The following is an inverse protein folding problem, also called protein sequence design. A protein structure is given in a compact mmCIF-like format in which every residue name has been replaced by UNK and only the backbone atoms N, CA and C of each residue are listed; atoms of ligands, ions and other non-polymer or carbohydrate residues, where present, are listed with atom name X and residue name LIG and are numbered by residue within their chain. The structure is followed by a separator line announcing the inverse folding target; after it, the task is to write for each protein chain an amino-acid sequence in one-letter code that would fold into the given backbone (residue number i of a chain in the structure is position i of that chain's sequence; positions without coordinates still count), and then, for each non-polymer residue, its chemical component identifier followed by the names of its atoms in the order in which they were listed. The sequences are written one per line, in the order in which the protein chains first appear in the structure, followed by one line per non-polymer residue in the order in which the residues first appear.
data_IF_151470466484
#
_entry.id   IF_151470466484
#
_cell.length_a   1.000
_cell.length_b   1.000
_cell.length_c   1.000
_cell.angle_alpha   90.00
_cell.angle_beta   90.00
_cell.angle_gamma   90.00
#
_symmetry.space_group_name_H-M   'P 1'
#
loop_
_entity.id
_entity.type
_entity.pdbx_description
1 polymer ?
#
# COMPACT_ATOMS: atom_id res chain seq x y z
N UNK A 1 4.29 11.42 -18.25
CA UNK A 1 3.37 10.60 -17.74
C UNK A 1 4.01 9.72 -16.10
N UNK A 2 3.54 9.61 -15.03
CA UNK A 2 4.12 9.50 -14.14
C UNK A 2 5.20 8.29 -14.54
N UNK A 3 6.47 8.33 -14.03
CA UNK A 3 7.12 7.32 -14.34
C UNK A 3 7.26 6.08 -12.95
N UNK A 4 6.14 5.96 -12.31
CA UNK A 4 5.60 4.86 -11.33
C UNK A 4 4.45 4.56 -11.54
N UNK A 5 4.32 3.08 -11.23
CA UNK A 5 3.16 2.27 -11.42
C UNK A 5 3.10 1.68 -10.27
N UNK A 6 1.64 1.21 -9.82
CA UNK A 6 1.37 1.23 -8.19
C UNK A 6 1.06 -0.09 -8.63
N UNK A 7 0.64 -0.90 -7.92
CA UNK A 7 0.36 -2.51 -7.89
C UNK A 7 -0.02 -2.48 -6.04
N UNK A 8 -0.63 -3.63 -5.97
CA UNK A 8 -1.65 -4.05 -4.96
C UNK A 8 -1.81 -5.20 -4.36
N UNK A 9 -2.33 -6.05 -3.73
CA UNK A 9 -3.71 -6.90 -3.22
C UNK A 9 -4.06 -6.39 -1.75
N UNK A 10 -5.37 -7.04 -1.92
CA UNK A 10 -6.06 -7.27 -0.66
C UNK A 10 -6.96 -7.93 -0.71
N UNK A 11 -6.99 -9.38 0.16
CA UNK A 11 -8.10 -10.00 0.50
C UNK A 11 -9.13 -9.45 1.45
N UNK A 12 -10.37 -9.21 0.54
CA UNK A 12 -11.32 -8.56 0.77
C UNK A 12 -12.45 -9.00 1.77
N UNK A 13 -12.11 -10.64 1.83
CA UNK A 13 -13.62 -11.27 2.78
C UNK A 13 -14.56 -10.52 2.26
N UNK A 14 -14.86 -11.71 0.90
CA UNK A 14 -16.11 -11.48 0.00
C UNK A 14 -16.46 -9.88 -0.66
N UNK A 15 -17.06 -9.72 -1.49
CA UNK A 15 -17.23 -8.77 -2.30
C UNK A 15 -18.66 -8.17 -1.66
N UNK A 16 -19.60 -9.24 -1.36
CA UNK A 16 -20.79 -9.42 -0.70
C UNK A 16 -20.89 -9.59 1.01
N UNK A 17 -21.55 -8.48 1.76
CA UNK A 17 -21.76 -8.83 2.71
C UNK A 17 -22.93 -8.33 3.48
N UNK A 18 -23.82 -9.15 4.26
CA UNK A 18 -25.25 -8.79 4.72
C UNK A 18 -25.27 -7.70 5.12
N UNK A 19 -24.14 -6.64 5.89
CA UNK A 19 -24.13 -5.68 6.50
C UNK A 19 -23.96 -4.18 5.44
N UNK A 20 -22.49 -4.54 4.84
CA UNK A 20 -21.96 -3.30 4.26
C UNK A 20 -22.77 -3.48 2.83
N UNK A 21 -23.43 -4.14 2.20
CA UNK A 21 -23.67 -4.82 0.87
C UNK A 21 -22.32 -5.15 -0.39
N UNK A 22 -23.02 -4.67 -1.66
CA UNK A 22 -21.61 -4.69 -2.04
C UNK A 22 -20.89 -3.60 -1.88
N UNK A 23 -19.17 -4.46 -1.49
CA UNK A 23 -18.34 -3.56 -1.33
C UNK A 23 -17.78 -2.64 -2.10
N UNK A 24 -18.42 -3.22 -3.93
CA UNK A 24 -17.54 -2.50 -4.92
C UNK A 24 -18.20 -0.97 -5.38
N UNK A 25 -19.50 -1.23 -4.68
CA UNK A 25 -19.97 0.12 -4.63
C UNK A 25 -19.97 1.14 -3.30
N UNK A 26 -19.14 0.67 -2.10
CA UNK A 26 -18.41 1.75 -1.18
C UNK A 26 -17.75 3.00 -1.57
N UNK A 27 -17.89 4.01 -0.66
CA UNK A 27 -17.28 4.44 -1.35
C UNK A 27 -15.49 4.57 -0.90
N UNK A 28 -15.15 3.91 0.25
CA UNK A 28 -13.84 4.03 0.73
C UNK A 28 -13.25 2.55 -0.04
N UNK A 29 -14.07 1.69 -0.52
CA UNK A 29 -13.90 1.10 -1.49
C UNK A 29 -12.81 1.74 -2.45
N UNK A 30 -13.60 2.10 -2.87
CA UNK A 30 -13.57 2.87 -4.52
C UNK A 30 -12.45 4.41 -4.19
N UNK A 31 -12.56 4.74 -3.06
CA UNK A 31 -11.05 5.81 -2.85
C UNK A 31 -9.83 4.80 -2.93
N UNK A 32 -9.95 3.66 -1.88
CA UNK A 32 -8.31 3.07 -1.34
C UNK A 32 -8.21 2.42 -2.68
N UNK A 33 -9.25 1.68 -3.92
CA UNK A 33 -8.24 1.51 -5.47
C UNK A 33 -8.02 2.08 -6.91
N UNK A 34 -8.61 3.95 -6.63
CA UNK A 34 -8.62 4.85 -7.42
C UNK A 34 -7.35 5.27 -7.68
N UNK A 35 -6.22 5.11 -6.76
CA UNK A 35 -5.40 5.47 -6.41
C UNK A 35 -4.51 4.21 -6.99
N UNK A 36 -4.50 3.10 -7.00
CA UNK A 36 -3.56 2.33 -8.11
C UNK A 36 -3.67 1.50 -8.97
N UNK A 37 -2.88 1.27 -10.04
CA UNK A 37 -2.78 0.96 -11.01
C UNK A 37 -3.30 -0.24 -11.55
N UNK A 38 -2.49 -1.16 -11.11
CA UNK A 38 -3.02 -2.76 -10.59
C UNK A 38 -3.32 -2.98 -9.18
N UNK A 39 -4.78 -4.24 -8.89
CA UNK A 39 -4.85 -4.40 -7.90
C UNK A 39 -5.54 -5.92 -7.60
N UNK A 40 -5.00 -7.00 -7.31
CA UNK A 40 -5.47 -8.67 -6.97
C UNK A 40 -6.05 -8.71 -5.64
N UNK A 41 -7.68 -8.60 -5.79
CA UNK A 41 -8.41 -8.86 -4.91
C UNK A 41 -8.60 -10.57 -4.69
N UNK A 42 -8.57 -10.81 -3.00
CA UNK A 42 -8.26 -12.19 -2.83
C UNK A 42 -9.61 -12.40 -2.08
N UNK A 43 -10.76 -13.39 -1.77
CA UNK A 43 -11.81 -13.84 -1.47
C UNK A 43 -12.81 -12.82 -1.63
N UNK A 44 -13.13 -13.04 -3.18
CA UNK A 44 -13.95 -12.09 -3.88
C UNK A 44 -15.55 -12.81 -3.32
N UNK A 45 -15.52 -14.13 -3.96
CA UNK A 45 -16.48 -15.34 -3.43
C UNK A 45 -17.48 -14.47 -4.23
N UNK A 46 -17.04 -14.76 -5.68
CA UNK A 46 -18.30 -14.35 -6.67
C UNK A 46 -17.77 -14.72 -7.75
N UNK A 47 -18.00 -15.23 -8.91
CA UNK A 47 -17.99 -15.65 -10.18
C UNK A 47 -18.41 -14.80 -11.29
N UNK A 48 -19.08 -13.63 -10.97
CA UNK A 48 -19.47 -12.57 -11.95
C UNK A 48 -18.21 -11.20 -11.63
N UNK A 49 -17.85 -10.82 -13.32
CA UNK A 49 -17.20 -10.12 -13.74
C UNK A 49 -17.67 -8.50 -12.13
N UNK A 50 -16.93 -8.05 -12.13
CA UNK A 50 -16.70 -6.92 -11.33
C UNK A 50 -17.10 -5.73 -11.86
N UNK A 51 -18.15 -4.64 -12.47
CA UNK A 51 -17.97 -3.55 -12.62
C UNK A 51 -17.90 -2.77 -11.83
N UNK A 52 -17.06 -2.31 -12.17
CA UNK A 52 -16.25 -0.72 -11.19
C UNK A 52 -15.84 0.12 -12.43
N UNK A 53 -16.00 1.79 -12.21
CA UNK A 53 -16.23 2.85 -13.38
C UNK A 53 -14.62 2.57 -13.02
N UNK A 54 -14.32 2.80 -14.45
CA UNK A 54 -12.61 3.10 -15.13
C UNK A 54 -11.52 2.19 -14.66
N UNK A 55 -12.09 1.12 -14.20
CA UNK A 55 -11.37 -0.26 -14.52
C UNK A 55 -12.04 -1.40 -15.16
N UNK A 56 -11.12 -2.24 -15.70
CA UNK A 56 -11.43 -3.74 -15.93
C UNK A 56 -10.79 -4.55 -15.25
N UNK A 57 -12.12 -5.69 -15.45
CA UNK A 57 -11.83 -6.94 -14.33
C UNK A 57 -11.62 -8.20 -15.04
N UNK A 58 -10.45 -8.92 -14.87
CA UNK A 58 -10.69 -10.04 -15.33
C UNK A 58 -10.54 -10.98 -13.38
N UNK A 59 -11.38 -12.37 -13.72
CA UNK A 59 -11.88 -13.06 -12.89
C UNK A 59 -10.88 -14.51 -12.67
N UNK A 60 -10.25 -15.01 -11.64
CA UNK A 60 -10.05 -16.62 -11.38
C UNK A 60 -10.87 -16.97 -11.92
N UNK A 61 -10.66 -18.38 -12.40
CA UNK A 61 -11.02 -19.77 -12.21
C UNK A 61 -11.87 -20.25 -10.90
N UNK A 62 -12.98 -20.26 -10.72
CA UNK A 62 -13.48 -20.63 -9.38
C UNK A 62 -13.61 -22.11 -8.85
N UNK A 63 -13.17 -22.40 -7.40
CA UNK A 63 -12.24 -23.86 -7.17
C UNK A 63 -13.95 -24.43 -6.74
N UNK A 64 -15.03 -23.57 -6.28
CA UNK A 64 -15.70 -24.04 -5.62
C UNK A 64 -17.31 -23.90 -6.37
N UNK A 65 -17.50 -25.61 -6.56
CA UNK A 65 -18.91 -25.89 -6.94
C UNK A 65 -19.58 -25.41 -5.65
N UNK A 66 -20.82 -24.82 -5.51
CA UNK A 66 -21.58 -24.98 -5.14
C UNK A 66 -22.47 -25.91 -4.59
N UNK A 67 -21.91 -26.74 -3.73
CA UNK A 67 -22.48 -27.49 -2.90
C UNK A 67 -24.29 -27.57 -1.96
N UNK A 68 -24.89 -28.15 -2.32
CA UNK A 68 -26.08 -27.65 -2.08
C UNK A 68 -26.59 -27.52 -1.04
N UNK A 69 -25.53 -27.92 0.29
CA UNK A 69 -25.35 -27.73 1.76
C UNK A 69 -24.24 -26.03 2.05
N UNK A 70 -23.53 -25.77 0.92
CA UNK A 70 -22.62 -24.72 1.62
C UNK A 70 -23.08 -23.49 0.80
N UNK A 71 -24.30 -22.58 1.94
CA UNK A 71 -25.11 -21.65 1.42
C UNK A 71 -24.11 -20.38 0.77
N UNK A 72 -22.86 -20.62 0.83
CA UNK A 72 -21.94 -19.13 0.28
C UNK A 72 -21.02 -19.79 -0.09
N UNK A 73 -20.74 -18.88 -1.46
CA UNK A 73 -19.58 -19.00 -2.19
C UNK A 73 -17.85 -18.71 -1.79
N UNK A 74 -17.13 -19.32 -1.57
CA UNK A 74 -16.11 -18.46 -1.17
C UNK A 74 -14.81 -18.90 -1.46
N UNK A 75 -13.44 -18.11 -1.74
CA UNK A 75 -12.28 -18.07 -2.34
C UNK A 75 -12.44 -16.80 -3.11
N UNK A 76 -11.67 -17.24 -4.52
CA UNK A 76 -11.83 -16.26 -5.55
C UNK A 76 -10.57 -15.43 -5.72
N UNK A 77 -10.30 -15.03 -7.04
CA UNK A 77 -8.81 -13.91 -7.07
C UNK A 77 -9.50 -13.05 -8.14
N UNK A 78 -9.58 -11.81 -7.89
CA UNK A 78 -9.52 -11.14 -9.51
C UNK A 78 -8.38 -9.88 -9.17
N UNK A 79 -8.10 -10.01 -10.50
CA UNK A 79 -7.25 -8.32 -10.75
C UNK A 79 -8.01 -7.36 -11.60
N UNK A 80 -8.44 -6.03 -10.94
CA UNK A 80 -8.73 -4.69 -11.75
C UNK A 80 -7.64 -3.84 -11.87
N UNK A 81 -7.62 -3.72 -12.79
CA UNK A 81 -6.48 -2.87 -13.19
C UNK A 81 -7.23 -1.77 -14.25
N UNK A 82 -6.63 -0.03 -14.44
CA UNK A 82 -6.87 0.92 -14.99
C UNK A 82 -7.54 0.68 -16.00
N UNK A 83 -8.87 1.06 -16.88
CA UNK A 83 -9.00 0.85 -18.14
C UNK A 83 -7.68 1.15 -19.40
N UNK A 84 -7.34 2.44 -19.05
CA UNK A 84 -6.32 2.97 -20.04
C UNK A 84 -4.89 1.53 -20.28
N UNK A 85 -4.66 0.86 -19.19
CA UNK A 85 -4.20 -0.47 -19.37
C UNK A 85 -4.28 -1.72 -19.98
N UNK A 86 -5.60 -1.51 -20.75
CA UNK A 86 -6.53 -2.36 -21.45
C UNK A 86 -5.95 -3.45 -22.66
N UNK A 87 -4.83 -2.59 -22.94
CA UNK A 87 -4.67 -3.22 -24.27
C UNK A 87 -2.85 -3.77 -24.01
N UNK A 88 -2.23 -3.79 -22.91
CA UNK A 88 -0.89 -3.55 -22.46
C UNK A 88 -0.95 -5.46 -21.48
N UNK A 89 -2.19 -6.11 -21.10
CA UNK A 89 -2.71 -6.28 -19.82
C UNK A 89 -2.96 -8.11 -20.89
N UNK A 90 -2.30 -8.85 -20.80
CA UNK A 90 -2.98 -10.40 -20.82
C UNK A 90 -2.82 -11.13 -20.19
N UNK A 91 -4.08 -12.30 -19.71
CA UNK A 91 -3.88 -13.70 -19.13
C UNK A 91 -2.91 -14.59 -19.94
N UNK A 92 -1.81 -14.89 -18.67
CA UNK A 92 -0.78 -16.46 -19.02
C UNK A 92 -1.69 -17.45 -18.93
N UNK A 93 -1.79 -17.63 -17.74
CA UNK A 93 -2.69 -18.81 -16.97
C UNK A 93 -3.70 -18.27 -15.84
N UNK A 94 -4.57 -19.26 -15.54
CA UNK A 94 -5.94 -18.83 -14.82
C UNK A 94 -6.10 -20.21 -14.18
N UNK A 95 -5.60 -20.33 -12.62
CA UNK A 95 -6.37 -21.82 -12.01
C UNK A 95 -7.46 -20.74 -10.55
N UNK A 96 -7.29 -21.95 -9.69
CA UNK A 96 -8.17 -21.20 -8.67
C UNK A 96 -7.49 -20.60 -7.78
N UNK A 97 -6.29 -20.54 -7.79
CA UNK A 97 -5.33 -20.11 -7.06
C UNK A 97 -4.25 -19.06 -7.31
N UNK A 98 -4.35 -18.99 -8.35
CA UNK A 98 -3.35 -18.28 -9.26
C UNK A 98 -3.71 -17.61 -10.22
N UNK A 99 -3.46 -16.24 -10.43
CA UNK A 99 -3.88 -15.55 -11.51
C UNK A 99 -2.65 -14.55 -11.98
N UNK A 100 -2.33 -15.53 -13.39
CA UNK A 100 -0.84 -15.03 -14.09
C UNK A 100 -1.56 -13.74 -14.68
N UNK A 101 -1.10 -13.35 -15.11
CA UNK A 101 -0.83 -12.03 -16.34
C UNK A 101 -0.24 -11.30 -16.41
N UNK A 102 0.10 -11.43 -17.86
CA UNK A 102 1.12 -10.28 -18.50
C UNK A 102 0.99 -8.65 -18.63
N UNK A 103 2.26 -7.96 -18.15
CA UNK A 103 2.07 -6.63 -18.54
C UNK A 103 3.08 -6.24 -19.86
N UNK A 104 2.11 -5.95 -21.10
CA UNK A 104 3.96 -5.57 -21.64
C UNK A 104 5.06 -4.54 -21.88
N UNK A 105 5.87 -4.88 -21.90
CA UNK A 105 7.45 -4.11 -21.74
C UNK A 105 6.89 -2.41 -22.35
N UNK A 106 6.42 -2.84 -23.58
CA UNK A 106 5.69 -1.32 -24.16
C UNK A 106 5.47 -0.22 -22.95
N UNK A 107 4.86 -0.44 -22.06
CA UNK A 107 4.28 0.11 -20.93
C UNK A 107 5.07 0.92 -20.05
N UNK A 108 6.04 -0.50 -19.92
CA UNK A 108 6.96 -0.56 -18.65
C UNK A 108 8.41 0.11 -19.04
N UNK A 109 8.70 0.63 -20.40
CA UNK A 109 9.95 1.05 -20.67
C UNK A 109 10.82 0.05 -19.94
N UNK A 110 10.75 -1.13 -20.28
CA UNK A 110 11.85 -2.00 -19.66
C UNK A 110 12.37 -2.84 -20.88
N UNK A 111 13.06 -3.76 -20.87
CA UNK A 111 13.81 -4.79 -22.00
C UNK A 111 13.07 -6.11 -21.37
N UNK A 112 12.28 -6.15 -20.55
CA UNK A 112 11.31 -7.53 -19.87
C UNK A 112 9.86 -7.11 -19.88
N UNK A 113 9.03 -8.32 -20.13
CA UNK A 113 7.65 -7.92 -19.77
C UNK A 113 7.79 -8.00 -18.13
N UNK A 114 6.70 -7.94 -17.26
CA UNK A 114 6.32 -7.96 -16.61
C UNK A 114 5.30 -9.19 -16.38
N UNK A 115 5.37 -10.00 -15.38
CA UNK A 115 4.41 -11.36 -14.86
C UNK A 115 4.53 -11.21 -13.70
N UNK A 116 2.74 -10.94 -13.38
CA UNK A 116 2.42 -10.61 -12.24
C UNK A 116 1.57 -11.80 -11.94
N UNK A 117 1.29 -12.52 -10.50
CA UNK A 117 0.53 -13.66 -9.97
C UNK A 117 -0.34 -12.52 -9.00
N UNK A 118 -1.84 -13.11 -9.08
CA UNK A 118 -2.67 -13.10 -7.90
C UNK A 118 -2.75 -14.42 -7.02
N UNK A 119 -2.45 -13.94 -6.29
CA UNK A 119 -2.33 -15.57 -5.26
C UNK A 119 -2.97 -15.72 -3.84
N UNK A 120 -3.98 -16.85 -4.20
CA UNK A 120 -4.24 -17.04 -3.12
C UNK A 120 -4.08 -18.57 -2.83
N UNK A 121 -3.19 -19.01 -1.20
CA UNK A 121 -2.93 -19.88 -0.93
C UNK A 121 -4.56 -20.02 0.23
N UNK A 122 -4.96 -21.75 0.46
CA UNK A 122 -5.84 -21.92 1.38
C UNK A 122 -5.18 -21.95 2.80
N UNK A 123 -5.63 -22.02 3.88
CA UNK A 123 -5.61 -21.75 5.09
C UNK A 123 -4.74 -23.65 5.11
N UNK A 124 -3.55 -23.69 6.13
CA UNK A 124 -3.28 -25.59 6.47
C UNK A 124 -4.09 -26.16 6.25
N UNK A 125 -5.16 -25.95 7.35
CA UNK A 125 -6.44 -26.66 7.93
C UNK A 125 -7.44 -26.44 6.99
N UNK A 126 -7.49 -25.90 5.21
CA UNK A 126 -8.67 -26.01 4.63
C UNK A 126 -8.58 -27.10 3.90
N UNK A 127 -9.95 -27.82 3.47
CA UNK A 127 -10.42 -28.90 2.59
C UNK A 127 -10.38 -28.83 1.42
N UNK A 128 -9.74 -26.98 0.98
CA UNK A 128 -9.20 -26.68 -0.04
C UNK A 128 -7.76 -27.06 -0.38
N UNK A 129 -7.40 -26.84 0.79
CA UNK A 129 -5.55 -26.70 0.83
C UNK A 129 -4.77 -28.47 -0.23
N UNK A 130 -4.47 -28.22 -1.13
CA UNK A 130 -3.77 -29.27 -1.85
C UNK A 130 -2.10 -29.14 -1.34
N UNK A 131 -1.02 -29.86 -0.90
CA UNK A 131 -0.24 -29.96 -1.34
C UNK A 131 0.95 -29.51 -2.46
N UNK A 132 0.48 -29.75 -3.56
CA UNK A 132 0.81 -29.55 -4.69
C UNK A 132 0.82 -28.14 -5.24
N UNK A 133 -0.02 -27.33 -4.55
CA UNK A 133 0.24 -25.90 -4.74
C UNK A 133 1.18 -25.48 -4.95
N UNK A 134 2.26 -25.71 -3.57
CA UNK A 134 3.69 -25.44 -4.30
C UNK A 134 4.59 -25.48 -4.82
N UNK A 135 4.34 -26.89 -5.22
CA UNK A 135 5.64 -27.70 -6.68
C UNK A 135 4.89 -26.56 -7.74
N UNK A 136 3.24 -26.09 -8.08
CA UNK A 136 2.69 -25.41 -8.90
C UNK A 136 3.32 -24.62 -8.94
N UNK A 137 3.51 -23.59 -7.98
CA UNK A 137 4.03 -21.91 -7.72
C UNK A 137 5.62 -22.09 -8.49
N UNK A 138 6.08 -22.69 -7.73
CA UNK A 138 7.67 -22.99 -7.96
C UNK A 138 7.92 -23.30 -9.45
N UNK A 139 7.38 -24.21 -10.32
CA UNK A 139 7.40 -24.52 -11.52
C UNK A 139 7.24 -23.52 -12.57
N UNK A 140 6.01 -22.99 -11.97
CA UNK A 140 5.66 -21.41 -12.90
C UNK A 140 6.73 -20.77 -12.54
N UNK A 141 7.22 -20.42 -11.28
CA UNK A 141 8.06 -19.26 -11.27
C UNK A 141 9.84 -19.61 -12.23
N UNK A 142 9.92 -20.94 -12.12
CA UNK A 142 11.39 -21.37 -12.54
C UNK A 142 10.86 -20.84 -14.46
N UNK A 143 9.69 -21.58 -14.97
CA UNK A 143 9.48 -21.16 -16.10
C UNK A 143 9.44 -19.82 -16.35
N UNK A 144 9.06 -19.02 -15.58
CA UNK A 144 8.82 -17.90 -16.13
C UNK A 144 10.21 -16.70 -16.10
N UNK A 145 10.96 -16.87 -14.88
CA UNK A 145 12.20 -16.33 -14.55
C UNK A 145 12.49 -15.72 -15.82
N UNK A 146 13.18 -17.19 -17.15
CA UNK A 146 14.05 -16.53 -18.35
C UNK A 146 13.24 -15.68 -18.95
N UNK A 147 11.51 -15.55 -19.09
CA UNK A 147 10.95 -14.58 -20.06
C UNK A 147 10.56 -12.82 -19.76
N UNK A 148 10.52 -13.22 -18.15
CA UNK A 148 9.80 -11.83 -17.78
C UNK A 148 10.30 -11.52 -16.33
N UNK A 149 10.11 -10.81 -15.68
CA UNK A 149 10.32 -10.03 -14.05
C UNK A 149 9.21 -10.51 -13.59
N UNK A 150 9.38 -10.68 -12.61
CA UNK A 150 7.70 -11.42 -11.69
C UNK A 150 7.70 -10.78 -10.54
N UNK A 151 6.08 -10.31 -10.56
CA UNK A 151 5.63 -9.91 -9.45
C UNK A 151 4.53 -10.75 -8.64
N UNK A 152 4.55 -11.46 -7.13
CA UNK A 152 3.52 -12.45 -7.00
C UNK A 152 2.92 -11.48 -5.51
N UNK A 153 1.97 -11.03 -6.11
CA UNK A 153 0.95 -10.25 -4.88
C UNK A 153 -0.24 -11.39 -3.99
N UNK A 154 -0.44 -11.38 -3.20
CA UNK A 154 -1.39 -12.03 -2.52
C UNK A 154 -1.60 -12.37 -0.97
N UNK A 155 -2.73 -13.12 -0.66
CA UNK A 155 -3.03 -13.71 0.80
C UNK A 155 -1.89 -15.33 0.53
N UNK A 156 -0.87 -15.73 1.03
CA UNK A 156 -0.31 -16.62 1.12
C UNK A 156 -0.87 -17.39 2.09
N UNK A 157 -1.38 -17.18 3.13
CA UNK A 157 -1.35 -17.95 4.72
C UNK A 157 -0.12 -18.08 5.01
N UNK A 158 0.94 -17.69 4.85
CA UNK A 158 2.17 -17.88 5.52
C UNK A 158 2.91 -17.25 6.05
N UNK A 159 3.05 -17.73 7.69
CA UNK A 159 3.72 -16.85 8.33
C UNK A 159 5.30 -16.80 8.39
N UNK A 160 6.15 -16.18 8.33
CA UNK A 160 7.51 -16.45 7.82
C UNK A 160 8.48 -16.11 9.00
N UNK A 161 7.90 -15.24 9.63
CA UNK A 161 8.79 -14.39 10.92
C UNK A 161 9.86 -13.61 9.56
N UNK A 162 10.97 -13.33 10.89
CA UNK A 162 12.07 -12.68 9.83
C UNK A 162 13.23 -14.03 9.36
N UNK A 163 12.39 -15.22 9.02
CA UNK A 163 13.26 -15.99 8.13
C UNK A 163 13.91 -14.97 6.47
N UNK A 164 15.58 -15.99 6.68
CA UNK A 164 16.05 -15.13 5.61
C UNK A 164 15.43 -16.24 4.15
N UNK A 165 15.42 -15.28 2.96
CA UNK A 165 14.61 -15.60 1.97
C UNK A 165 16.07 -15.28 0.85
N UNK A 166 16.73 -15.59 1.29
CA UNK A 166 17.94 -15.73 0.15
C UNK A 166 18.80 -16.52 1.07
N UNK A 167 20.17 -17.22 -0.03
CA UNK A 167 20.75 -18.08 0.73
C UNK A 167 22.26 -17.25 1.27
N UNK A 168 22.58 -17.52 2.66
CA UNK A 168 23.32 -16.10 3.57
C UNK A 168 25.04 -17.36 3.05
N UNK A 169 25.53 -16.45 3.09
CA UNK A 169 27.63 -17.28 2.72
C UNK A 169 28.00 -17.43 4.05
N UNK A 170 26.88 -17.02 4.99
CA UNK A 170 27.58 -17.32 6.59
C UNK A 170 27.91 -19.15 7.08
N UNK A 171 27.44 -19.61 5.81
CA UNK A 171 27.56 -21.43 5.73
C UNK A 171 28.87 -22.13 5.27
N UNK A 172 29.40 -20.84 4.10
CA UNK A 172 30.17 -21.63 3.36
C UNK A 172 31.74 -21.21 3.62
N UNK A 173 32.36 -21.64 4.89
CA UNK A 173 33.17 -21.33 4.74
C UNK A 173 34.07 -22.97 3.64
N UNK A 174 34.08 -23.32 2.75
CA UNK A 174 34.48 -23.96 1.85
C UNK A 174 34.08 -23.87 0.34
N UNK A 175 33.38 -23.12 -0.03
CA UNK A 175 32.99 -22.36 -1.64
C UNK A 175 33.56 -21.04 -1.84
N UNK A 176 34.24 -20.56 -1.64
CA UNK A 176 35.06 -18.62 -2.18
C UNK A 176 34.37 -18.93 -3.79
N UNK A 177 33.55 -18.64 -3.82
CA UNK A 177 33.32 -18.05 -4.93
C UNK A 177 33.44 -16.71 -4.76
N UNK A 178 34.38 -16.90 -5.63
CA UNK A 178 34.95 -15.32 -6.21
C UNK A 178 34.25 -14.33 -6.68
N UNK A 179 33.00 -14.40 -7.14
CA UNK A 179 32.03 -13.39 -7.90
C UNK A 179 31.67 -12.69 -6.58
N UNK A 180 32.63 -11.23 -6.43
CA UNK A 180 32.20 -10.37 -5.11
C UNK A 180 30.82 -9.39 -5.47
N UNK A 181 29.61 -10.09 -6.51
CA UNK A 181 28.50 -9.30 -7.07
C UNK A 181 27.18 -10.01 -6.27
N UNK A 182 27.32 -10.85 -5.15
CA UNK A 182 25.79 -11.73 -4.47
C UNK A 182 25.21 -10.29 -3.77
N UNK A 183 24.28 -9.69 -4.60
CA UNK A 183 23.43 -8.97 -4.13
C UNK A 183 22.72 -9.35 -2.55
N UNK A 184 22.99 -8.82 -1.59
CA UNK A 184 22.62 -9.29 -0.50
C UNK A 184 21.01 -8.31 0.33
N UNK A 185 20.14 -8.76 -0.24
CA UNK A 185 18.75 -7.63 -0.20
C UNK A 185 18.68 -7.33 1.46
N UNK A 186 18.32 -5.78 1.60
CA UNK A 186 18.27 -5.24 3.11
C UNK A 186 17.50 -6.80 4.22
N UNK A 187 17.95 -6.85 5.22
CA UNK A 187 17.31 -7.66 6.10
C UNK A 187 15.90 -7.16 6.43
N UNK A 188 15.30 -7.87 6.48
CA UNK A 188 13.36 -7.93 6.88
C UNK A 188 13.67 -7.99 8.17
N UNK A 189 12.52 -6.82 8.36
CA UNK A 189 12.15 -6.81 9.94
C UNK A 189 10.78 -7.87 9.81
N UNK A 190 10.11 -8.33 10.82
CA UNK A 190 8.43 -8.24 10.74
C UNK A 190 7.94 -8.46 12.19
N UNK A 191 6.73 -7.86 12.44
CA UNK A 191 6.31 -7.79 13.66
C UNK A 191 5.71 -9.07 13.74
N UNK A 192 5.07 -9.82 13.01
CA UNK A 192 4.64 -11.07 13.31
C UNK A 192 6.01 -12.04 13.35
N UNK A 193 6.29 -12.54 14.76
CA UNK A 193 7.34 -13.53 15.45
C UNK A 193 7.10 -14.82 14.56
N UNK A 194 6.07 -15.09 14.16
CA UNK A 194 5.70 -16.97 14.21
C UNK A 194 5.86 -17.26 13.06
N UNK A 195 6.40 -18.81 12.96
CA UNK A 195 6.24 -19.23 11.46
C UNK A 195 5.45 -20.37 11.64
N UNK A 196 4.98 -20.82 10.07
CA UNK A 196 4.08 -21.77 10.06
C UNK A 196 4.38 -22.42 8.91
N UNK A 197 4.20 -23.64 8.77
CA UNK A 197 4.47 -24.52 7.37
C UNK A 197 4.59 -23.90 6.23
N UNK A 198 3.37 -23.51 5.83
CA UNK A 198 3.12 -22.15 4.64
C UNK A 198 4.78 -21.24 4.34
N UNK A 199 4.96 -20.82 5.72
CA UNK A 199 5.84 -19.97 5.73
C UNK A 199 7.30 -20.42 5.21
N UNK A 200 7.26 -21.43 5.46
CA UNK A 200 8.72 -22.07 5.47
C UNK A 200 8.44 -22.94 4.23
N UNK A 201 7.65 -23.13 3.69
CA UNK A 201 7.83 -23.78 2.08
C UNK A 201 8.04 -22.46 1.36
N UNK A 202 7.23 -21.34 1.16
CA UNK A 202 7.33 -19.91 1.06
C UNK A 202 8.65 -19.64 0.72
N UNK A 203 9.39 -19.82 1.96
CA UNK A 203 10.74 -19.33 2.21
C UNK A 203 12.19 -19.95 1.41
N UNK A 204 11.28 -20.94 1.02
CA UNK A 204 12.94 -22.38 0.39
C UNK A 204 12.17 -22.15 -1.23
N UNK A 205 11.10 -21.47 -1.72
CA UNK A 205 10.36 -21.23 -2.93
C UNK A 205 11.29 -19.73 -3.43
N UNK A 206 11.69 -18.87 -2.27
CA UNK A 206 12.42 -18.19 -2.73
C UNK A 206 13.84 -17.79 -2.90
N UNK A 207 14.22 -18.99 -2.09
CA UNK A 207 15.18 -19.72 -2.40
C UNK A 207 16.09 -20.02 -4.00
N UNK A 208 15.16 -20.95 -4.18
CA UNK A 208 15.60 -21.89 -5.02
C UNK A 208 15.01 -20.89 -6.49
N UNK A 209 14.07 -19.92 -6.42
CA UNK A 209 13.90 -19.31 -7.25
C UNK A 209 14.05 -18.14 -7.44
N UNK A 210 15.16 -17.29 -6.84
CA UNK A 210 15.67 -15.84 -6.84
C UNK A 210 14.71 -14.88 -6.21
N UNK A 211 13.51 -15.15 -6.00
CA UNK A 211 12.61 -14.05 -5.24
C UNK A 211 12.83 -13.62 -4.04
N UNK A 212 12.25 -12.53 -3.69
CA UNK A 212 12.63 -11.60 -2.59
C UNK A 212 11.27 -11.03 -2.35
N UNK A 213 10.54 -11.01 -0.78
CA UNK A 213 9.85 -10.95 -0.07
C UNK A 213 9.70 -9.16 0.37
N UNK A 214 8.93 -8.51 -0.53
CA UNK A 214 9.42 -7.18 0.15
C UNK A 214 9.00 -6.63 0.95
N UNK A 215 8.08 -6.98 1.69
CA UNK A 215 7.05 -6.88 3.15
C UNK A 215 8.49 -6.66 3.99
N UNK A 216 8.42 -5.48 4.99
CA UNK A 216 9.49 -5.54 6.05
C UNK A 216 10.78 -5.25 6.04
N UNK A 217 10.97 -4.71 4.85
CA UNK A 217 12.39 -4.38 4.05
C UNK A 217 12.70 -3.28 3.42
N UNK A 218 11.10 -2.90 2.31
CA UNK A 218 11.18 -1.85 1.26
C UNK A 218 11.02 -0.49 2.56
N UNK A 219 11.21 0.46 2.05
CA UNK A 219 10.66 1.67 2.53
C UNK A 219 9.48 2.18 2.26
N UNK A 220 9.04 2.60 3.86
CA UNK A 220 7.32 2.91 3.87
C UNK A 220 6.60 1.65 5.03
N UNK A 221 8.14 0.13 5.18
CA UNK A 221 7.29 -0.63 5.64
C UNK A 221 8.25 -1.64 6.64
N UNK A 222 9.24 -0.90 6.58
CA UNK A 222 10.55 -0.89 7.85
C UNK A 222 10.60 -2.18 9.18
N UNK A 223 9.10 -1.91 9.19
CA UNK A 223 8.66 -2.89 10.63
C UNK A 223 8.30 -4.06 10.45
N UNK A 224 7.53 -4.02 8.93
CA UNK A 224 6.91 -5.10 8.55
C UNK A 224 5.75 -5.32 9.34
N UNK A 225 5.06 -4.74 9.03
CA UNK A 225 3.16 -4.33 9.23
C UNK A 225 2.69 -5.93 9.32
N UNK A 226 1.89 -5.94 10.42
CA UNK A 226 1.06 -7.50 9.85
C UNK A 226 -0.18 -6.56 8.94
N UNK A 227 -0.47 -7.65 8.11
CA UNK A 227 -1.46 -7.75 7.37
C UNK A 227 -3.06 -8.11 7.47
N UNK A 228 -2.59 -8.62 8.42
CA UNK A 228 -4.20 -9.66 8.60
C UNK A 228 -4.83 -9.56 10.21
N UNK A 229 -5.70 -8.84 10.84
CA UNK A 229 -6.27 -8.32 12.13
C UNK A 229 -7.30 -9.43 12.42
N UNK A 230 -7.33 -10.71 13.79
CA UNK A 230 -8.25 -10.72 14.18
C UNK A 230 -8.58 -10.21 15.76
N UNK A 231 -9.64 -10.77 16.41
CA UNK A 231 -9.62 -10.64 17.66
C UNK A 231 -8.80 -10.73 18.43
N UNK A 232 -8.05 -12.51 18.21
CA UNK A 232 -7.35 -12.72 18.43
C UNK A 232 -5.91 -12.67 18.57
N UNK A 233 -5.39 -12.09 17.64
CA UNK A 233 -4.26 -11.69 17.35
C UNK A 233 -4.11 -10.95 15.80
N UNK A 234 -2.77 -10.50 15.62
CA UNK A 234 -2.57 -10.27 14.35
C UNK A 234 -1.32 -11.20 13.37
N UNK A 235 -1.48 -11.04 12.38
CA UNK A 235 -0.24 -12.02 11.58
C UNK A 235 0.23 -11.38 10.21
N UNK A 236 1.41 -11.69 9.77
CA UNK A 236 1.68 -11.38 8.33
C UNK A 236 1.52 -12.37 7.23
N UNK A 237 0.25 -12.30 6.49
CA UNK A 237 -0.26 -13.37 5.57
C UNK A 237 -0.09 -12.76 4.04
N UNK A 238 -0.38 -11.67 3.88
CA UNK A 238 -0.50 -10.46 2.77
C UNK A 238 1.02 -10.58 1.97
N UNK A 239 1.66 -11.00 1.00
CA UNK A 239 2.88 -10.47 0.26
C UNK A 239 2.59 -10.23 -1.14
N UNK A 240 4.12 -9.14 -0.77
CA UNK A 240 4.22 -8.51 -2.37
C UNK A 240 6.20 -9.39 -2.54
N UNK A 241 5.85 -9.77 -3.44
CA UNK A 241 7.53 -10.87 -3.78
C UNK A 241 7.72 -10.44 -5.04
N UNK A 242 9.01 -10.50 -5.35
CA UNK A 242 9.70 -10.11 -6.53
C UNK A 242 11.07 -10.52 -6.85
N UNK A 243 11.08 -11.31 -8.19
CA UNK A 243 12.28 -11.63 -8.55
C UNK A 243 13.53 -10.73 -8.45
N UNK A 244 14.55 -10.94 -7.88
CA UNK A 244 15.48 -10.83 -7.68
C UNK A 244 15.95 -8.88 -8.71
N UNK A 245 16.24 -8.80 -9.91
CA UNK A 245 16.25 -7.91 -11.30
C UNK A 245 15.14 -6.85 -10.74
N UNK A 246 13.85 -7.61 -10.46
CA UNK A 246 13.22 -6.43 -10.15
C UNK A 246 12.94 -5.40 -8.93
N UNK A 247 13.27 -6.20 -7.73
CA UNK A 247 13.70 -5.26 -6.89
C UNK A 247 14.70 -3.93 -6.25
N UNK A 248 15.37 -3.89 -7.43
CA UNK A 248 16.04 -2.49 -7.41
C UNK A 248 15.40 -1.38 -7.99
N UNK A 249 14.04 -2.13 -8.60
CA UNK A 249 13.08 -0.74 -8.77
C UNK A 249 11.71 -0.43 -8.19
N UNK A 250 12.01 -1.44 -7.32
CA UNK A 250 10.75 -1.03 -5.89
C UNK A 250 11.42 0.04 -5.13
N UNK A 251 10.24 0.95 -5.35
CA UNK A 251 10.84 2.39 -4.08
C UNK A 251 10.27 2.58 -3.42
N UNK A 252 8.72 1.87 -2.95
CA UNK A 252 8.32 1.83 -1.76
C UNK A 252 7.01 0.98 -1.47
N UNK A 253 6.99 0.50 -0.37
CA UNK A 253 6.01 -0.46 0.48
C UNK A 253 5.34 -0.16 1.25
N UNK A 254 4.09 -0.28 1.28
CA UNK A 254 3.26 0.12 2.48
C UNK A 254 1.87 -0.93 2.54
N UNK A 255 1.77 -1.14 4.02
CA UNK A 255 0.84 -1.84 4.68
C UNK A 255 0.19 -1.11 5.13
N UNK A 256 -1.81 -0.83 4.73
CA UNK A 256 -2.53 0.39 5.22
C UNK A 256 -2.73 -0.06 6.89
N UNK A 257 -3.83 0.76 7.51
CA UNK A 257 -4.01 0.84 8.67
C UNK A 257 -5.69 -0.31 8.04
N UNK A 258 -5.86 -1.13 9.11
CA UNK A 258 -7.00 -1.60 8.96
C UNK A 258 -8.22 -1.20 9.11
N UNK A 259 -9.40 -1.25 7.98
CA UNK A 259 -10.61 -0.80 8.04
C UNK A 259 -11.93 -1.58 7.86
N UNK A 260 -12.50 -0.94 8.16
CA UNK A 260 -14.06 -2.50 8.33
C UNK A 260 -14.52 -3.00 7.20
N UNK A 261 -14.18 -2.71 5.69
CA UNK A 261 -14.43 -3.14 4.72
C UNK A 261 -13.63 -5.17 4.81
N UNK A 262 -12.46 -5.44 5.45
CA UNK A 262 -11.80 -6.38 5.28
C UNK A 262 -11.45 -6.37 7.05
N UNK A 263 -10.67 -8.09 7.39
CA UNK A 263 -9.99 -8.28 8.31
C UNK A 263 -8.47 -8.32 7.85
N UNK A 264 -8.58 -7.85 6.47
CA UNK A 264 -6.85 -8.28 6.13
C UNK A 264 -6.98 -6.47 5.79
N UNK A 265 -5.70 -5.87 5.81
CA UNK A 265 -5.12 -4.83 5.41
C UNK A 265 -4.84 -4.72 4.22
N UNK A 266 -4.94 -3.61 2.78
CA UNK A 266 -4.77 -3.67 1.25
C UNK A 266 -3.39 -3.34 1.77
N UNK A 267 -1.76 -4.06 0.98
CA UNK A 267 -0.69 -4.27 0.58
C UNK A 267 -0.20 -3.37 -0.46
N UNK A 268 0.29 -2.61 -0.52
CA UNK A 268 0.83 -1.88 -1.90
C UNK A 268 2.36 -1.46 -2.22
N UNK A 269 2.70 -1.39 -3.01
CA UNK A 269 4.07 -1.35 -3.75
C UNK A 269 3.87 -0.48 -5.11
N UNK A 270 5.08 0.13 -4.84
CA UNK A 270 5.27 1.52 -5.92
C UNK A 270 6.45 0.88 -6.78
N UNK A 271 6.61 0.74 -8.34
CA UNK A 271 7.97 0.39 -8.79
C UNK A 271 7.91 1.67 -9.94
N UNK A 272 9.79 1.86 -10.38
CA UNK A 272 9.93 3.17 -11.10
C UNK A 272 10.03 2.00 -12.44
N UNK A 273 9.21 1.75 -13.30
CA UNK A 273 9.82 0.84 -14.40
C UNK A 273 10.77 1.65 -15.63
N UNK A 274 10.57 2.95 -15.32
CA UNK A 274 11.57 3.98 -16.17
C UNK A 274 13.14 3.74 -15.92
N UNK A 275 13.79 2.67 -16.69
CA UNK A 275 15.33 3.35 -17.20
C UNK A 275 15.94 4.87 -17.18
N UNK A 276 15.86 4.93 -15.46
CA UNK A 276 17.02 6.60 -15.77
C UNK A 276 18.39 5.46 -16.17
N UNK A 277 18.93 5.56 -17.33
CA UNK A 277 20.34 5.40 -17.85
C UNK A 277 21.14 6.37 -16.54
N UNK A 278 21.11 5.98 -14.98
CA UNK A 278 21.73 6.46 -14.01
C UNK A 278 23.59 5.88 -14.64
N UNK A 279 24.46 6.53 -15.03
CA UNK A 279 25.70 6.42 -14.89
C UNK A 279 26.16 6.30 -13.43
N UNK A 280 26.58 5.16 -12.70
CA UNK A 280 27.03 5.00 -11.73
C UNK A 280 27.86 6.95 -11.25
N UNK A 281 27.24 7.59 -11.03
CA UNK A 281 27.48 8.80 -9.76
C UNK A 281 27.14 8.32 -8.50
N UNK A 282 27.99 8.40 -7.77
CA UNK A 282 28.16 8.37 -6.31
C UNK A 282 28.30 9.75 -5.92
N UNK A 283 26.75 10.16 -6.24
CA UNK A 283 26.35 11.03 -5.39
C UNK A 283 25.93 10.81 -4.08
N UNK A 284 26.14 11.52 -2.80
CA UNK A 284 25.79 11.31 -1.41
C UNK A 284 24.55 11.51 -1.74
N UNK A 285 23.78 10.57 -0.69
CA UNK A 285 22.34 10.03 -0.27
C UNK A 285 21.87 12.06 -0.31
N UNK A 286 20.80 12.60 -1.22
CA UNK A 286 20.31 13.98 -0.83
C UNK A 286 19.89 13.94 -0.07
N UNK A 287 19.73 14.59 1.49
CA UNK A 287 19.13 14.45 2.32
C UNK A 287 17.40 14.50 2.20
N UNK A 288 16.80 13.69 3.27
CA UNK A 288 15.35 13.60 2.54
C UNK A 288 14.81 14.68 2.30
N UNK A 289 14.20 14.93 1.44
CA UNK A 289 12.81 16.13 1.25
C UNK A 289 12.59 16.97 2.48
N UNK A 290 12.76 17.87 2.62
CA UNK A 290 12.76 18.66 3.61
C UNK A 290 11.37 19.07 3.31
N UNK A 291 10.64 19.05 4.80
CA UNK A 291 8.78 19.53 4.23
C UNK A 291 9.33 21.09 4.02
N UNK A 292 8.37 21.07 2.61
CA UNK A 292 8.48 22.57 2.49
C UNK A 292 7.99 23.62 2.78
N UNK A 293 8.43 24.48 3.03
CA UNK A 293 8.82 25.48 4.10
C UNK A 293 7.21 26.11 4.35
N UNK A 294 6.37 26.77 5.18
CA UNK A 294 5.40 27.53 5.35
C UNK A 294 5.30 28.34 3.86
N UNK A 295 3.91 28.33 3.10
CA UNK A 295 4.59 28.98 2.36
C UNK A 295 3.31 30.04 2.78
N UNK A 296 3.86 31.21 2.55
CA UNK A 296 3.33 32.50 3.00
C UNK A 296 2.50 33.05 2.05
N UNK A 297 1.38 34.02 2.08
CA UNK A 297 0.31 34.94 0.90
C UNK A 297 0.57 35.55 1.26
N UNK A 298 1.15 36.72 0.43
CA UNK A 298 1.18 38.18 -0.42
C UNK A 298 0.03 38.46 -0.56
N UNK A 299 -0.40 39.65 -0.14
CA UNK A 299 -1.65 40.22 0.10
C UNK A 299 -1.30 41.73 -0.09
N UNK A 300 -2.46 42.87 -0.24
CA UNK A 300 -2.05 44.66 -0.94
C UNK A 300 -0.87 45.19 0.14
N UNK A 301 -1.44 44.62 1.49
CA UNK A 301 -0.26 45.01 2.36
C UNK A 301 0.96 44.52 2.57
N UNK A 302 1.21 43.22 2.08
CA UNK A 302 2.60 42.29 2.50
C UNK A 302 3.70 43.04 1.78
N UNK A 303 3.73 43.57 0.69
CA UNK A 303 5.07 44.66 -0.16
C UNK A 303 5.56 45.48 1.11
N UNK A 304 4.51 46.49 1.69
CA UNK A 304 4.89 47.32 2.52
C UNK A 304 5.36 47.12 3.84
N UNK A 305 4.45 45.97 4.60
CA UNK A 305 4.80 45.11 5.46
C UNK A 305 6.35 44.60 5.59
N UNK A 306 6.61 43.83 4.82
CA UNK A 306 7.94 43.03 4.55
C UNK A 306 8.95 44.26 4.35
N UNK A 307 8.78 45.66 3.76
CA UNK A 307 9.90 46.36 3.65
C UNK A 307 10.08 47.32 4.93
N UNK A 308 8.80 47.30 5.84
CA UNK A 308 9.04 47.66 6.54
C UNK A 308 9.75 46.87 8.31
N UNK A 309 9.50 45.77 8.05
CA UNK A 309 10.01 44.91 8.69
C UNK A 309 11.66 44.80 8.50
N UNK A 310 12.09 44.80 7.23
CA UNK A 310 13.99 44.90 6.99
C UNK A 310 14.08 45.57 7.16
N UNK A 311 13.40 47.20 7.30
CA UNK A 311 14.16 48.07 8.01
C UNK A 311 13.91 48.19 9.64
N UNK A 312 13.65 47.30 10.27
CA UNK A 312 13.55 47.36 11.63
C UNK A 312 14.92 47.30 12.22
N UNK A 313 15.28 47.40 13.48
CA UNK A 313 16.69 47.64 13.92
C UNK A 313 16.92 46.29 13.79
N UNK A 314 16.40 45.14 14.54
CA UNK A 314 16.92 43.67 14.60
C UNK A 314 17.39 43.65 13.06
N UNK A 315 16.46 43.79 12.68
CA UNK A 315 17.08 42.88 10.81
C UNK A 315 17.92 43.60 9.98
N UNK A 316 18.05 45.38 10.38
CA UNK A 316 19.22 45.87 9.97
C UNK A 316 20.95 45.61 10.55
N UNK A 317 20.32 45.35 12.10
CA UNK A 317 21.82 44.59 12.79
C UNK A 317 22.15 43.09 12.01
N UNK A 318 21.14 42.47 11.69
CA UNK A 318 21.61 41.14 10.62
C UNK A 318 22.30 41.06 9.61
N UNK A 319 21.91 42.26 8.53
CA UNK A 319 22.14 43.09 7.61
C UNK A 319 23.12 43.15 7.01
N UNK A 320 23.77 43.83 8.47
CA UNK A 320 24.89 44.64 8.77
C UNK A 320 25.76 44.00 8.71
N UNK A 321 25.92 42.64 9.99
CA UNK A 321 26.58 41.15 10.09
C UNK A 321 26.72 40.76 9.44
N UNK A 322 25.82 39.90 8.28
CA UNK A 322 25.93 39.27 7.46
C UNK A 322 26.84 40.39 6.06
N UNK A 323 26.57 41.37 5.74
CA UNK A 323 27.41 42.13 5.05
C UNK A 323 28.87 42.34 5.56
N UNK A 324 29.79 42.54 6.34
CA UNK A 324 30.68 42.49 7.65
C UNK A 324 31.29 41.09 7.53
N UNK A 325 30.98 39.79 7.63
CA UNK A 325 31.14 38.49 7.37
C UNK A 325 31.92 38.40 5.81
N UNK A 326 32.78 38.09 6.11
CA UNK A 326 33.81 37.28 4.87
C UNK A 326 33.43 36.14 4.75
N UNK A 327 33.05 35.37 3.85
CA UNK A 327 32.84 34.05 3.79
C UNK A 327 33.63 33.25 2.36
N UNK A 328 34.10 32.05 3.01
CA UNK A 328 35.29 31.66 2.15
C UNK A 328 34.44 31.48 0.69
N UNK A 329 35.17 30.95 -0.13
CA UNK A 329 34.98 31.22 -1.71
C UNK A 329 34.73 29.30 -1.45
N UNK A 330 34.95 28.53 -0.66
CA UNK A 330 34.83 26.78 -0.46
C UNK A 330 33.35 26.85 0.10
N UNK A 331 32.90 25.44 -0.36
CA UNK A 331 31.89 24.63 -0.32
C UNK A 331 31.23 25.09 1.56
N UNK A 332 31.56 25.20 1.88
CA UNK A 332 31.52 25.41 3.89
C UNK A 332 31.14 26.42 4.08
N UNK A 333 31.75 27.72 3.22
CA UNK A 333 31.66 29.11 3.11
C UNK A 333 30.45 29.40 2.42
N UNK A 334 30.26 28.65 1.06
CA UNK A 334 29.43 29.45 0.32
C UNK A 334 27.62 28.48 1.04
N UNK A 335 27.59 27.66 1.37
CA UNK A 335 26.52 27.09 2.65
C UNK A 335 26.33 27.79 4.08
N UNK A 336 27.20 28.42 4.60
CA UNK A 336 26.91 29.31 5.53
C UNK A 336 26.38 30.96 5.00
N UNK A 337 27.04 31.45 4.30
CA UNK A 337 26.52 32.44 3.54
C UNK A 337 25.13 32.31 2.98
N UNK A 338 24.40 31.20 2.16
CA UNK A 338 23.10 30.91 1.99
C UNK A 338 22.12 30.69 3.20
N UNK A 339 22.69 29.63 4.19
CA UNK A 339 21.96 29.80 5.30
C UNK A 339 22.27 31.21 6.27
N UNK A 340 22.90 31.87 6.51
CA UNK A 340 22.49 32.89 7.16
C UNK A 340 21.44 33.96 6.23
N UNK A 341 22.21 34.09 4.78
CA UNK A 341 20.60 35.14 4.21
C UNK A 341 19.14 34.38 4.25
N UNK A 342 19.19 33.31 4.31
CA UNK A 342 18.29 32.69 4.07
C UNK A 342 17.34 32.73 5.76
N UNK A 343 18.22 32.78 6.78
CA UNK A 343 17.66 32.83 8.07
C UNK A 343 17.34 34.52 8.12
N UNK A 344 17.66 35.53 7.18
CA UNK A 344 16.97 37.24 7.17
C UNK A 344 16.02 37.24 6.77
N UNK A 345 15.87 36.54 5.67
CA UNK A 345 14.83 36.32 4.68
C UNK A 345 13.55 35.49 5.50
N UNK A 346 14.12 34.65 6.36
CA UNK A 346 12.85 33.58 6.93
C UNK A 346 12.17 34.47 8.04
N UNK A 347 13.00 35.10 8.79
CA UNK A 347 12.72 35.90 9.91
C UNK A 347 11.87 37.06 9.55
N UNK A 348 12.28 37.99 8.17
CA UNK A 348 11.51 38.88 7.92
C UNK A 348 9.91 38.75 7.24
N UNK A 349 10.02 37.10 6.80
CA UNK A 349 8.58 36.64 6.46
C UNK A 349 7.47 36.51 7.41
N UNK A 350 7.88 35.52 8.50
CA UNK A 350 7.37 35.13 9.84
C UNK A 350 6.97 36.06 10.09
N UNK A 351 7.45 37.85 10.62
CA UNK A 351 6.61 38.98 10.99
C UNK A 351 5.88 39.50 10.21
N UNK A 352 6.34 39.69 8.96
CA UNK A 352 5.20 40.72 8.32
C UNK A 352 3.96 40.05 7.27
N UNK A 353 4.42 38.39 7.02
CA UNK A 353 3.36 37.41 5.77
C UNK A 353 2.76 36.29 7.02
N UNK A 354 1.35 36.61 6.03
CA UNK A 354 0.16 35.33 6.98
C UNK A 354 0.87 33.95 5.87
N UNK A 355 0.71 33.33 6.74
CA UNK A 355 1.10 31.42 6.77
C UNK A 355 -0.43 31.28 5.59
N UNK A 356 -0.30 30.95 4.81
CA UNK A 356 -1.20 29.92 4.43
C UNK A 356 -1.88 28.65 4.65
N UNK A 357 -3.04 28.84 6.10
CA UNK A 357 -3.39 27.73 6.13
C UNK A 357 -4.35 26.66 5.30
N UNK A 358 -3.56 25.58 5.34
CA UNK A 358 -4.17 24.48 4.75
C UNK A 358 -5.77 24.37 4.65
N UNK A 359 -6.46 25.37 3.50
CA UNK A 359 -7.94 24.82 2.94
C UNK A 359 -8.45 23.44 2.63
N UNK A 360 -8.43 22.57 3.88
CA UNK A 360 -9.29 20.92 3.60
C UNK A 360 -10.38 21.48 2.66
N UNK A 361 -9.99 21.69 1.05
CA UNK A 361 -10.86 21.37 0.24
C UNK A 361 -11.54 19.74 0.51
N UNK A 362 -12.96 20.19 1.21
CA UNK A 362 -14.14 19.11 1.22
C UNK A 362 -14.48 18.84 -0.02
N UNK A 363 -13.93 18.34 -1.56
CA UNK A 363 -14.87 17.07 -2.00
C UNK A 363 -15.29 16.33 -2.04
N UNK A 364 -16.44 16.21 -0.97
CA UNK A 364 -17.32 15.43 -1.25
C UNK A 364 -18.16 14.98 -2.49
N UNK A 365 -17.56 14.43 -3.87
CA UNK A 365 -18.00 13.59 -4.55
C UNK A 365 -19.19 13.22 -4.28
N UNK A 366 -20.46 13.79 -4.65
CA UNK A 366 -22.00 13.14 -4.12
C UNK A 366 -21.55 11.71 -4.51
N UNK A 367 -21.02 10.60 -4.16
CA UNK A 367 -21.21 9.18 -4.76
C UNK A 367 -22.36 8.60 -3.91
N UNK A 368 -23.48 8.76 -4.21
CA UNK A 368 -24.81 8.00 -3.43
C UNK A 368 -24.88 8.29 -1.81
N UNK A 369 -25.48 10.01 -1.05
CA UNK A 369 -25.43 9.68 0.20
C UNK A 369 -26.45 8.91 0.44
N UNK A 370 -26.11 7.61 1.00
CA UNK A 370 -27.73 6.85 1.22
C UNK A 370 -28.27 7.51 2.43
N UNK A 371 -30.04 7.65 2.17
CA UNK A 371 -30.67 8.74 2.93
C UNK A 371 -30.39 8.16 4.11
N UNK A 372 -30.12 7.63 4.84
CA UNK A 372 -30.13 6.10 5.80
C UNK A 372 -28.72 6.30 6.91
N UNK A 373 -27.92 7.39 6.09
CA UNK A 373 -26.55 7.58 6.60
C UNK A 373 -26.22 8.65 6.97
N UNK A 374 -26.69 9.30 8.75
CA UNK A 374 -26.87 9.82 9.18
C UNK A 374 -25.38 10.51 10.19
N UNK A 375 -25.51 11.50 10.72
CA UNK A 375 -24.30 11.47 12.08
C UNK A 375 -23.33 10.47 12.72
N UNK A 376 -24.55 10.21 13.26
CA UNK A 376 -24.01 9.13 14.31
C UNK A 376 -22.95 7.66 13.35
N UNK A 377 -23.62 7.71 12.31
CA UNK A 377 -22.77 6.60 11.41
C UNK A 377 -21.73 7.36 11.18
N UNK A 378 -21.42 8.68 11.03
CA UNK A 378 -20.03 9.46 10.22
C UNK A 378 -19.06 9.37 11.98
N UNK A 379 -19.66 9.82 13.31
CA UNK A 379 -19.25 9.32 14.37
C UNK A 379 -18.20 8.65 14.98
N UNK A 380 -19.48 7.34 14.69
CA UNK A 380 -18.61 5.75 14.70
C UNK A 380 -17.79 5.28 13.65
N UNK A 381 -17.65 5.93 12.68
CA UNK A 381 -16.96 5.53 11.30
C UNK A 381 -15.28 6.63 11.88
N UNK A 382 -15.77 7.36 12.41
CA UNK A 382 -14.56 8.40 12.56
C UNK A 382 -13.91 7.95 14.08
N UNK A 383 -14.24 7.09 14.63
CA UNK A 383 -14.01 6.57 16.05
C UNK A 383 -13.29 5.32 15.82
N UNK A 384 -13.69 4.77 15.01
CA UNK A 384 -12.97 3.57 14.08
C UNK A 384 -12.35 3.58 13.56
N UNK A 385 -12.07 4.87 12.56
CA UNK A 385 -10.47 5.17 11.86
C UNK A 385 -9.54 5.22 12.63
N UNK A 386 -10.09 6.07 13.70
CA UNK A 386 -8.97 6.52 14.59
C UNK A 386 -8.19 5.34 16.00
N UNK A 387 -9.21 4.65 16.07
CA UNK A 387 -8.56 3.47 16.48
C UNK A 387 -7.98 2.25 15.73
N UNK A 388 -8.27 2.26 14.23
CA UNK A 388 -7.65 1.88 13.22
C UNK A 388 -5.85 2.49 13.23
N UNK A 389 -6.01 3.53 13.31
CA UNK A 389 -4.58 3.95 13.40
C UNK A 389 -3.67 3.85 14.31
N UNK A 390 -4.70 3.91 15.59
CA UNK A 390 -4.09 3.73 16.82
C UNK A 390 -3.44 2.15 16.60
N UNK A 391 -4.12 1.26 16.65
CA UNK A 391 -3.83 -0.51 16.45
C UNK A 391 -2.77 -0.77 15.13
N UNK A 392 -2.94 0.54 14.35
CA UNK A 392 -1.80 0.31 12.84
C UNK A 392 -0.18 0.44 13.15
N UNK A 393 0.00 1.59 14.48
CA UNK A 393 1.21 1.88 14.93
C UNK A 393 1.77 0.96 15.70
N UNK A 394 0.50 0.60 16.56
CA UNK A 394 0.76 -0.35 17.93
C UNK A 394 -0.21 -1.38 17.60
N UNK A 395 0.71 -2.74 16.78
CA UNK A 395 -0.61 -4.05 16.57
C UNK A 395 -0.25 -4.83 17.79
N UNK A 396 0.39 -4.82 18.65
CA UNK A 396 0.62 -5.70 19.81
C UNK A 396 -0.28 -5.38 20.69
N UNK A 397 -0.80 -4.21 21.07
CA UNK A 397 -1.45 -3.59 22.31
C UNK A 397 -2.97 -4.54 22.02
N UNK A 398 -3.12 -5.07 23.11
CA UNK A 398 -4.12 -5.49 23.47
C UNK A 398 -5.37 -4.85 23.81
N UNK A 399 -5.43 -4.13 24.61
CA UNK A 399 -6.47 -2.88 24.66
C UNK A 399 -6.86 -2.41 23.74
N UNK A 400 -5.86 -1.60 22.91
CA UNK A 400 -6.18 -0.89 21.17
C UNK A 400 -6.72 -2.01 20.05
N UNK A 401 -6.38 -3.37 20.53
CA UNK A 401 -6.74 -4.25 19.49
C UNK A 401 -8.54 -4.62 20.23
N UNK A 402 -8.70 -4.64 21.35
CA UNK A 402 -10.14 -5.23 21.85
C UNK A 402 -11.06 -3.92 21.87
N UNK A 403 -10.70 -2.46 21.86
CA UNK A 403 -11.29 -1.61 21.49
C UNK A 403 -12.03 -0.93 19.92
N UNK A 404 -10.45 -1.30 19.47
CA UNK A 404 -11.36 -1.77 17.59
C UNK A 404 -12.27 -2.41 17.65
N UNK A 405 -11.84 -3.97 17.78
CA UNK A 405 -13.07 -4.96 17.66
C UNK A 405 -14.72 -4.99 18.48
N UNK A 406 -14.54 -4.32 19.00
CA UNK A 406 -15.19 -3.49 19.91
C UNK A 406 -16.28 -2.69 19.36
N UNK A 407 -15.44 -1.83 18.76
CA UNK A 407 -15.80 -0.12 18.17
C UNK A 407 -16.60 -0.38 16.46
N UNK A 408 -15.57 -1.21 16.17
CA UNK A 408 -16.24 -1.96 14.50
C UNK A 408 -17.76 -2.73 14.73
N UNK A 409 -17.84 -3.96 15.95
CA UNK A 409 -19.12 -4.51 15.99
C UNK A 409 -20.14 -3.37 16.07
N UNK A 410 -19.90 -2.76 16.88
CA UNK A 410 -20.81 -1.19 17.94
C UNK A 410 -21.22 -1.05 15.90
N UNK A 411 -19.78 -0.32 15.57
CA UNK A 411 -20.18 0.29 14.40
C UNK A 411 -21.06 -0.66 12.97
N UNK A 412 -20.65 -1.77 12.83
CA UNK A 412 -21.41 -2.87 12.14
C UNK A 412 -22.91 -2.93 12.62
N UNK A 413 -23.47 -2.89 13.88
CA UNK A 413 -24.66 -2.92 14.35
C UNK A 413 -25.46 -1.66 14.28
N UNK A 414 -24.94 -0.96 14.04
CA UNK A 414 -25.71 0.96 14.19
C UNK A 414 -25.67 1.34 12.42
N UNK A 415 -24.94 0.46 11.76
CA UNK A 415 -25.42 0.64 9.95
C UNK A 415 -26.22 -0.51 9.81
N UNK A 416 -26.28 -1.56 10.37
CA UNK A 416 -27.58 -2.64 9.87
C UNK A 416 -28.52 -2.08 10.81
N UNK A 417 -29.38 -1.55 11.43
CA UNK A 417 -29.97 -0.93 12.26
C UNK A 417 -30.71 0.12 11.90
N UNK A 418 -29.83 1.34 11.21
CA UNK A 418 -29.75 2.34 10.35
C UNK A 418 -30.83 2.44 8.97
N UNK A 419 -30.39 1.14 8.46
CA UNK A 419 -30.58 0.43 7.42
C UNK A 419 -31.77 0.16 7.33
N UNK A 420 -32.16 -0.92 8.19
CA UNK A 420 -33.64 -2.07 8.65
C UNK A 420 -34.34 -0.65 8.96
N UNK A 421 -34.29 0.24 9.75
CA UNK A 421 -35.05 1.14 10.02
C UNK A 421 -35.61 1.77 8.44
N UNK A 422 -34.95 2.17 8.03
CA UNK A 422 -35.28 2.84 6.66
C UNK A 422 -35.94 2.19 5.56
N UNK A 423 -35.82 1.38 5.06
CA UNK A 423 -36.53 0.39 4.78
C UNK A 423 -37.98 -0.15 5.19
N UNK A 424 -37.88 -0.25 6.96
CA UNK A 424 -39.34 -0.32 7.10
C UNK A 424 -39.93 0.68 7.08
N UNK A 425 -39.89 1.85 7.07
CA UNK A 425 -40.30 3.30 6.81
C UNK A 425 -40.84 3.49 5.58
N UNK A 426 -40.14 3.33 4.39
CA UNK A 426 -40.20 2.98 3.21
C UNK A 426 -41.18 1.95 2.24
N UNK A 427 -41.43 0.71 3.45
CA UNK A 427 -42.48 0.21 3.03
C UNK A 427 -43.75 0.75 3.23
N UNK A 428 -43.80 1.23 4.52
CA UNK A 428 -45.17 1.65 5.51
C UNK A 428 -45.30 2.70 4.51
N UNK A 429 -44.40 3.63 4.30
CA UNK A 429 -45.13 4.64 3.00
C UNK A 429 -45.13 4.77 1.67
N UNK A 430 -45.14 3.52 1.59
CA UNK A 430 -45.50 2.57 0.27
C UNK A 430 -47.06 2.11 0.43
N UNK A 431 -47.18 1.57 1.50
CA UNK A 431 -48.39 0.84 1.53
C UNK A 431 -49.55 2.02 2.51
N UNK A 432 -49.24 3.17 2.31
CA UNK A 432 -50.29 4.29 2.63
C UNK A 432 -50.36 5.11 1.28
N UNK A 433 -50.27 4.73 0.41
CA UNK A 433 -50.47 4.90 -1.03
C UNK A 433 -51.25 3.90 -1.93
#
# INVERSE_FOLDING_TARGET
MSTEISFSTWNINGIFNSVLGDKTKNKDFIDSISKIDFIFINETWTNTCLNIPGFEAIISETAKPVTNRACRKSGGISLLFKSKFKKYVSIIKNTKNFLWSKISKEILNSDRDLYMCGTYIPPEKSKYFENKIFEELENDLVLFSSKANILLLGDLNARTSKLKDYISSDGSNHIQDTSGNSFQPPQRQNLDSTTNNHGKKIIEICKSTDMRILNGRTNGDSLGRPSFHSKNGTSSVDYIICNQNLMPKVKHLVVKSPNYLSDHSQVITWINLHQTTNTINNTPLQPPISKLPLQYIWNNESNENFKKTLKSDELQEKLSTFLENDFSSDREGINKCVNEFENIINVASKKSLKIKKKKYRRNINNVANKKWFDKDCRFERHQLRKLANQKHRDPNNTEIRSAYHTALKDYKSTLEMKKKNFHFDKIQEIEKH
#
